data_IF_548329114966
#
_entry.id   IF_548329114966
#
_cell.length_a   1.000
_cell.length_b   1.000
_cell.length_c   1.000
_cell.angle_alpha   90.00
_cell.angle_beta   90.00
_cell.angle_gamma   90.00
#
_symmetry.space_group_name_H-M   'P 1'
#
loop_
_entity.id
_entity.type
_entity.pdbx_description
1 polymer ?
#
# COMPACT_ATOMS: atom_id res chain seq x y z
N UNK A 1 -5.55 34.71 8.74
CA UNK A 1 -4.71 33.53 8.71
C UNK A 1 -3.54 34.15 7.66
N UNK A 2 -3.66 35.96 7.27
CA UNK A 2 -2.66 36.35 6.65
C UNK A 2 -1.45 36.36 6.39
N UNK A 3 -1.08 36.10 7.93
CA UNK A 3 0.46 36.18 8.06
C UNK A 3 1.50 34.65 7.85
N UNK A 4 0.86 33.92 7.24
CA UNK A 4 1.34 32.62 7.05
C UNK A 4 2.42 32.92 5.99
N UNK A 5 3.34 32.70 5.84
CA UNK A 5 4.56 32.76 4.99
C UNK A 5 4.04 31.52 3.38
N UNK A 6 4.20 31.96 2.39
CA UNK A 6 3.78 31.74 1.35
C UNK A 6 4.42 30.10 1.23
N UNK A 7 5.82 29.73 1.68
CA UNK A 7 6.38 28.79 2.12
C UNK A 7 6.08 27.55 2.28
N UNK A 8 5.80 27.92 3.86
CA UNK A 8 4.91 27.30 4.67
C UNK A 8 3.47 26.70 3.71
N UNK A 9 2.45 27.35 3.43
CA UNK A 9 1.26 26.84 2.66
C UNK A 9 1.85 25.95 1.14
N UNK A 10 2.85 26.37 0.76
CA UNK A 10 3.27 26.05 -0.23
C UNK A 10 3.96 24.53 -0.12
N UNK A 11 4.60 24.19 1.36
CA UNK A 11 5.04 22.75 1.98
C UNK A 11 3.91 21.93 2.14
N UNK A 12 3.06 22.56 2.70
CA UNK A 12 2.06 21.77 3.30
C UNK A 12 0.76 21.64 2.08
N UNK A 13 0.35 22.12 1.15
CA UNK A 13 -0.29 22.17 0.44
C UNK A 13 0.82 20.80 -0.86
N UNK A 14 2.06 20.57 -0.79
CA UNK A 14 2.88 19.44 -0.87
C UNK A 14 2.43 18.55 -0.54
N UNK A 15 2.48 17.79 0.57
CA UNK A 15 1.98 16.80 1.15
C UNK A 15 0.30 16.35 0.78
N UNK A 16 -0.47 17.31 0.32
CA UNK A 16 -1.70 16.48 -0.12
C UNK A 16 -1.94 15.84 -1.49
N UNK A 17 -2.61 14.35 -1.19
CA UNK A 17 -2.83 13.21 -2.49
C UNK A 17 -3.52 13.91 -3.06
N UNK A 18 -2.89 13.46 -4.39
CA UNK A 18 -3.63 14.54 -5.57
C UNK A 18 -5.29 13.45 -5.80
N UNK A 19 -5.32 12.29 -5.57
CA UNK A 19 -6.81 11.57 -5.57
C UNK A 19 -7.45 11.55 -4.65
N UNK A 20 -7.22 12.07 -3.59
CA UNK A 20 -8.51 12.23 -2.84
C UNK A 20 -8.29 13.68 -2.13
N UNK A 21 -7.45 14.64 -1.64
CA UNK A 21 -7.08 15.54 -1.05
C UNK A 21 -7.08 16.75 -2.02
N UNK A 22 -6.27 17.07 -2.93
CA UNK A 22 -5.69 18.33 -3.74
C UNK A 22 -7.15 18.71 -4.47
N UNK A 23 -7.61 17.58 -5.17
CA UNK A 23 -8.72 17.93 -6.15
C UNK A 23 -10.23 18.37 -5.04
N UNK A 24 -10.47 18.05 -4.26
CA UNK A 24 -11.59 18.78 -3.07
C UNK A 24 -10.85 19.94 -2.99
N UNK A 25 -9.87 20.34 -2.40
CA UNK A 25 -9.42 21.62 -2.35
C UNK A 25 -9.04 22.59 -2.98
N UNK A 26 -9.13 22.21 -4.23
CA UNK A 26 -9.28 22.82 -5.60
C UNK A 26 -10.74 23.67 -5.09
N UNK A 27 -11.54 23.06 -5.22
CA UNK A 27 -13.51 23.12 -4.97
C UNK A 27 -13.70 23.64 -3.83
N UNK A 28 -13.18 24.03 -2.80
CA UNK A 28 -13.63 24.54 -1.62
C UNK A 28 -12.81 25.79 -0.93
N UNK A 29 -11.10 25.52 -1.32
CA UNK A 29 -11.08 27.00 -1.04
C UNK A 29 -11.07 28.18 -1.60
N UNK A 30 -11.58 28.75 -0.69
CA UNK A 30 -11.70 29.92 -1.58
C UNK A 30 -10.79 31.26 -1.25
N UNK A 31 -9.65 31.00 -0.08
CA UNK A 31 -8.82 32.16 0.13
C UNK A 31 -8.31 32.34 -0.61
N UNK A 32 -7.68 33.51 -1.02
CA UNK A 32 -7.02 33.77 -2.02
C UNK A 32 -5.24 33.12 -1.80
N UNK A 33 -4.75 33.58 -1.37
CA UNK A 33 -3.65 32.67 -0.84
C UNK A 33 -3.54 31.05 -1.28
N UNK A 34 -4.08 30.45 -0.39
CA UNK A 34 -4.43 29.37 -0.87
C UNK A 34 -4.91 29.02 -1.71
N UNK A 35 -6.03 29.34 -2.43
CA UNK A 35 -6.33 28.95 -4.04
C UNK A 35 -5.68 29.15 -4.71
N UNK A 36 -4.42 30.27 -5.03
CA UNK A 36 -3.26 30.45 -5.50
C UNK A 36 -2.24 29.15 -5.79
N UNK A 37 -2.06 28.59 -4.27
CA UNK A 37 -0.92 27.54 -4.46
C UNK A 37 -1.63 26.42 -4.67
N UNK A 38 -2.62 25.94 -4.26
CA UNK A 38 -3.90 24.97 -4.31
C UNK A 38 -3.76 24.62 -6.29
N UNK A 39 -4.38 25.48 -6.27
CA UNK A 39 -4.51 25.84 -7.99
C UNK A 39 -3.37 25.46 -8.61
N UNK A 40 -1.99 25.75 -8.18
CA UNK A 40 -0.93 25.55 -9.07
C UNK A 40 -0.28 24.47 -8.80
N UNK A 41 -0.38 23.61 -7.66
CA UNK A 41 0.19 22.02 -7.29
C UNK A 41 -0.65 21.29 -8.46
N UNK A 42 -2.08 21.74 -8.46
CA UNK A 42 -3.47 20.72 -9.29
C UNK A 42 -2.75 21.10 -10.65
N UNK A 43 -2.33 21.93 -10.72
CA UNK A 43 -2.47 21.95 -12.85
C UNK A 43 -1.03 21.57 -13.08
N UNK A 44 0.32 21.73 -12.37
CA UNK A 44 1.28 22.03 -12.51
C UNK A 44 1.90 20.71 -12.37
N UNK A 45 1.21 19.88 -11.39
CA UNK A 45 1.64 18.30 -11.00
C UNK A 45 1.97 17.79 -11.91
N UNK A 46 2.95 16.49 -12.37
CA UNK A 46 2.31 15.58 -13.36
C UNK A 46 3.08 14.30 -12.66
N UNK A 47 2.49 12.99 -13.11
CA UNK A 47 2.59 11.78 -12.05
C UNK A 47 3.33 10.60 -12.87
N UNK A 48 3.76 10.19 -12.22
CA UNK A 48 4.52 9.23 -13.14
C UNK A 48 4.31 8.03 -12.24
N UNK A 49 4.32 6.58 -13.47
CA UNK A 49 4.93 5.36 -12.67
C UNK A 49 5.92 5.18 -13.39
N UNK A 50 7.28 4.62 -12.45
CA UNK A 50 8.65 3.95 -13.36
C UNK A 50 8.84 2.58 -13.04
N UNK A 51 9.00 1.73 -13.88
CA UNK A 51 9.47 0.80 -14.28
C UNK A 51 10.89 0.06 -14.47
N UNK A 52 11.15 -0.58 -13.80
CA UNK A 52 12.52 -1.02 -13.92
C UNK A 52 12.37 -2.27 -14.35
N UNK A 53 13.52 -3.24 -14.64
CA UNK A 53 13.20 -4.14 -15.66
C UNK A 53 15.00 -5.02 -15.57
N UNK A 54 15.27 -6.13 -14.85
CA UNK A 54 16.70 -6.54 -14.99
C UNK A 54 16.70 -7.63 -16.39
N UNK A 55 18.14 -7.19 -17.05
CA UNK A 55 18.22 -7.99 -17.97
C UNK A 55 19.63 -8.89 -17.91
N UNK A 56 19.79 -9.48 -18.96
CA UNK A 56 21.77 -10.12 -18.76
C UNK A 56 22.64 -9.28 -19.13
N UNK A 57 22.16 -7.74 -19.50
CA UNK A 57 22.83 -6.91 -20.11
C UNK A 57 23.04 -5.75 -18.80
N UNK A 58 22.34 -5.56 -17.78
CA UNK A 58 22.09 -4.55 -17.18
C UNK A 58 20.34 -4.34 -16.32
N UNK A 59 20.21 -2.90 -16.34
CA UNK A 59 19.17 -2.89 -15.98
C UNK A 59 18.34 -1.57 -17.06
N UNK A 60 17.14 -1.65 -17.41
CA UNK A 60 16.28 -0.75 -18.14
C UNK A 60 15.16 -0.04 -17.19
N UNK A 61 15.12 1.21 -17.34
CA UNK A 61 14.21 2.16 -16.47
C UNK A 61 13.43 2.71 -17.37
N UNK A 62 12.09 3.31 -17.17
CA UNK A 62 10.91 4.01 -17.91
C UNK A 62 9.95 4.98 -17.07
N UNK A 63 9.87 6.15 -17.36
CA UNK A 63 9.18 6.93 -16.85
C UNK A 63 7.91 6.97 -17.85
N UNK A 64 6.67 6.71 -17.20
CA UNK A 64 5.22 6.83 -17.77
C UNK A 64 4.52 7.61 -17.31
N UNK A 65 4.27 8.81 -18.02
CA UNK A 65 2.88 9.71 -17.09
C UNK A 65 1.65 9.01 -16.92
N UNK A 66 1.21 9.68 -15.73
CA UNK A 66 -0.09 8.98 -15.86
C UNK A 66 -1.34 9.57 -16.76
N UNK A 67 -0.79 11.01 -17.01
CA UNK A 67 -2.18 11.30 -18.30
C UNK A 67 -1.66 11.51 -19.47
N UNK A 68 -0.99 10.75 -20.02
CA UNK A 68 -0.60 10.44 -21.15
C UNK A 68 0.23 9.44 -21.24
N UNK A 69 -0.56 8.38 -21.77
CA UNK A 69 0.29 7.24 -22.19
C UNK A 69 1.49 7.40 -23.03
N UNK A 70 2.03 8.21 -23.13
CA UNK A 70 3.36 8.25 -24.00
C UNK A 70 4.03 8.21 -23.11
N UNK A 71 5.41 6.67 -23.29
CA UNK A 71 6.82 6.63 -22.49
C UNK A 71 7.56 7.91 -22.71
N UNK A 72 8.06 8.83 -21.44
CA UNK A 72 8.98 9.74 -21.67
C UNK A 72 10.12 8.91 -20.95
N UNK A 73 11.32 8.99 -22.14
CA UNK A 73 12.83 8.49 -21.51
C UNK A 73 13.24 9.13 -20.53
N UNK A 74 13.09 10.61 -20.55
CA UNK A 74 13.84 11.53 -19.59
C UNK A 74 13.35 12.09 -18.69
N UNK A 75 14.47 12.11 -16.93
CA UNK A 75 13.93 12.18 -16.14
C UNK A 75 13.12 13.43 -16.04
N UNK A 76 11.79 13.85 -15.22
CA UNK A 76 10.86 15.09 -15.73
C UNK A 76 11.66 16.37 -15.33
N UNK A 77 11.61 16.80 -16.07
CA UNK A 77 13.05 18.66 -15.95
C UNK A 77 11.91 19.25 -14.82
N UNK A 78 11.05 19.25 -14.78
CA UNK A 78 10.51 19.80 -13.39
C UNK A 78 10.02 19.03 -12.16
N UNK A 79 11.76 19.11 -11.33
CA UNK A 79 11.26 18.33 -9.95
C UNK A 79 10.55 18.62 -9.22
N UNK A 80 10.53 19.92 -9.01
CA UNK A 80 9.42 19.97 -7.92
C UNK A 80 8.15 19.67 -7.76
N UNK A 81 7.63 19.74 -9.03
CA UNK A 81 6.17 19.25 -9.64
C UNK A 81 6.26 17.77 -9.77
N UNK A 82 7.05 17.34 -10.38
CA UNK A 82 7.25 15.36 -10.52
C UNK A 82 6.98 15.08 -9.40
N UNK A 83 6.19 13.74 -9.73
CA UNK A 83 5.84 12.80 -8.31
C UNK A 83 5.39 11.28 -8.86
N UNK A 84 6.68 10.88 -8.29
CA UNK A 84 6.61 9.30 -8.51
C UNK A 84 5.51 8.60 -7.62
N UNK A 85 4.52 7.84 -8.01
CA UNK A 85 3.35 7.30 -7.35
C UNK A 85 3.47 5.66 -7.36
N UNK A 86 4.30 4.94 -8.61
CA UNK A 86 4.83 4.07 -8.04
C UNK A 86 6.00 3.31 -8.78
N UNK A 87 6.83 2.36 -8.07
CA UNK A 87 8.23 2.31 -8.77
C UNK A 87 7.55 0.78 -8.60
N UNK A 88 8.00 -0.09 -9.75
CA UNK A 88 7.60 -1.12 -10.60
C UNK A 88 8.93 -1.92 -10.60
N UNK A 89 8.86 -3.12 -10.31
CA UNK A 89 10.02 -3.96 -10.71
C UNK A 89 9.36 -4.56 -11.57
N UNK A 90 9.19 -5.02 -12.87
CA UNK A 90 8.86 -5.63 -13.77
C UNK A 90 9.94 -6.57 -14.38
N UNK A 91 10.79 -7.16 -13.82
CA UNK A 91 11.91 -8.11 -14.21
C UNK A 91 11.32 -9.79 -14.62
N UNK A 92 10.15 -9.82 -13.49
CA UNK A 92 9.16 -11.33 -14.43
C UNK A 92 8.48 -10.87 -15.31
N UNK A 93 8.27 -10.06 -16.55
CA UNK A 93 7.69 -9.95 -17.21
C UNK A 93 8.12 -10.20 -18.59
N UNK A 94 7.46 -10.96 -19.55
CA UNK A 94 8.23 -11.03 -20.71
C UNK A 94 9.04 -9.76 -21.59
N UNK A 95 10.12 -10.30 -21.96
CA UNK A 95 11.56 -9.47 -22.89
C UNK A 95 10.84 -8.64 -23.79
N UNK A 96 9.79 -9.04 -24.65
CA UNK A 96 9.64 -8.22 -25.79
C UNK A 96 7.80 -7.36 -25.04
N UNK A 97 7.95 -7.49 -23.83
CA UNK A 97 7.03 -5.87 -23.55
C UNK A 97 7.51 -4.58 -24.21
N UNK A 98 6.40 -3.91 -25.77
CA UNK A 98 7.01 -2.80 -26.23
C UNK A 98 7.46 -1.50 -25.14
N UNK A 99 7.21 -1.38 -23.84
CA UNK A 99 7.95 -0.38 -22.89
C UNK A 99 9.05 -0.07 -23.12
N UNK A 100 9.78 -1.30 -23.12
CA UNK A 100 11.04 -1.47 -23.26
C UNK A 100 11.97 -1.08 -24.32
N UNK A 101 11.33 -1.13 -25.81
CA UNK A 101 12.01 -0.83 -26.84
C UNK A 101 12.81 0.17 -26.59
N UNK A 102 14.26 0.01 -27.17
CA UNK A 102 14.80 1.31 -27.65
C UNK A 102 15.50 1.43 -26.31
N UNK A 103 14.93 0.91 -25.17
CA UNK A 103 15.24 1.51 -23.73
C UNK A 103 16.85 1.38 -23.68
N UNK A 104 17.63 2.69 -23.10
CA UNK A 104 19.25 2.29 -22.74
C UNK A 104 18.93 1.27 -21.65
N UNK A 105 20.65 0.23 -21.38
CA UNK A 105 20.55 -0.35 -20.18
C UNK A 105 21.66 0.31 -19.35
N UNK A 106 21.53 0.23 -18.36
CA UNK A 106 22.35 0.90 -16.95
C UNK A 106 22.92 0.13 -16.47
N UNK A 107 24.12 -0.11 -15.83
CA UNK A 107 24.77 -1.20 -15.02
C UNK A 107 24.03 -0.22 -12.98
N UNK A 108 24.17 -1.52 -12.77
CA UNK A 108 23.84 -1.35 -11.04
C UNK A 108 24.05 -0.32 -10.54
N UNK A 109 25.65 0.39 -10.87
CA UNK A 109 25.98 1.61 -10.10
C UNK A 109 25.42 2.54 -10.27
N UNK A 110 25.06 3.22 -11.83
CA UNK A 110 24.45 4.25 -12.53
C UNK A 110 22.85 4.20 -12.14
N UNK A 111 22.25 2.48 -11.65
CA UNK A 111 21.31 2.30 -11.79
C UNK A 111 21.06 2.93 -10.28
N UNK A 112 22.16 2.87 -9.24
CA UNK A 112 22.23 3.31 -7.98
C UNK A 112 21.97 4.89 -7.90
N UNK A 113 22.63 5.46 -8.83
CA UNK A 113 22.55 7.34 -9.10
C UNK A 113 21.10 7.26 -9.43
N UNK A 114 20.68 6.78 -10.23
CA UNK A 114 19.55 7.33 -10.84
C UNK A 114 18.27 7.24 -9.68
N UNK A 115 18.09 6.04 -9.08
CA UNK A 115 17.61 6.13 -8.22
C UNK A 115 17.72 6.80 -6.41
N UNK A 116 18.60 7.58 -6.64
CA UNK A 116 18.98 8.38 -5.52
C UNK A 116 18.50 9.66 -5.81
N UNK A 117 18.30 9.76 -7.39
CA UNK A 117 17.59 11.48 -7.84
C UNK A 117 16.51 10.97 -7.71
N UNK A 118 15.80 9.33 -7.64
CA UNK A 118 14.22 9.90 -7.66
C UNK A 118 13.48 9.48 -6.94
N UNK A 119 14.22 8.83 -5.14
CA UNK A 119 14.48 8.61 -4.02
C UNK A 119 13.16 10.70 -3.74
N UNK A 120 13.59 11.14 -3.82
CA UNK A 120 13.23 12.27 -3.29
C UNK A 120 11.86 12.74 -4.07
N UNK A 121 11.29 12.37 -4.96
CA UNK A 121 10.30 12.77 -6.26
C UNK A 121 9.38 11.78 -5.89
N UNK A 122 9.44 10.56 -5.29
CA UNK A 122 8.31 9.26 -4.68
C UNK A 122 7.51 10.13 -3.84
N UNK A 123 5.68 10.11 -4.28
CA UNK A 123 5.04 10.68 -3.39
C UNK A 123 5.12 10.27 -2.01
N UNK A 124 4.64 10.85 -0.70
CA UNK A 124 5.28 9.98 0.40
C UNK A 124 3.73 9.47 0.34
N UNK A 125 3.00 10.31 0.19
CA UNK A 125 1.47 10.06 0.53
C UNK A 125 0.47 9.09 -0.10
N UNK A 126 1.21 9.08 -1.71
CA UNK A 126 0.48 7.75 -2.91
C UNK A 126 1.09 7.05 -3.03
N UNK A 127 2.63 7.54 -2.67
CA UNK A 127 3.70 6.66 -2.88
C UNK A 127 3.66 5.04 -2.82
N UNK A 128 4.00 4.26 -4.03
CA UNK A 128 4.36 2.98 -3.37
C UNK A 128 5.30 1.84 -4.28
N UNK A 129 5.63 0.85 -4.35
CA UNK A 129 6.37 0.16 -4.46
C UNK A 129 5.91 -1.30 -4.83
N UNK A 130 6.35 -2.06 -6.63
CA UNK A 130 5.25 -2.97 -6.54
C UNK A 130 6.24 -4.07 -7.18
N UNK A 131 6.53 -5.05 -6.81
CA UNK A 131 7.14 -6.21 -7.62
C UNK A 131 5.99 -7.16 -8.50
N UNK A 132 6.57 -6.93 -9.45
CA UNK A 132 5.08 -7.86 -10.18
C UNK A 132 5.51 -9.57 -10.32
N UNK A 133 4.95 -10.54 -9.79
CA UNK A 133 4.76 -11.85 -9.33
C UNK A 133 4.53 -12.55 -10.77
N UNK A 134 5.42 -13.31 -11.36
CA UNK A 134 5.50 -14.10 -12.15
C UNK A 134 5.33 -15.82 -12.14
N UNK A 135 4.26 -16.41 -11.92
CA UNK A 135 4.86 -18.15 -11.76
C UNK A 135 5.27 -18.39 -12.48
N UNK A 136 6.51 -18.76 -11.98
CA UNK A 136 7.35 -20.03 -12.73
C UNK A 136 8.82 -19.64 -13.03
N UNK A 137 8.70 -17.68 -13.34
CA UNK A 137 10.17 -16.99 -13.67
C UNK A 137 11.29 -17.09 -12.44
N UNK A 138 12.80 -17.09 -12.93
CA UNK A 138 13.32 -17.30 -11.70
C UNK A 138 13.64 -15.76 -11.16
N UNK A 139 13.44 -15.62 -9.81
CA UNK A 139 14.06 -14.40 -8.29
C UNK A 139 13.95 -13.15 -9.42
N UNK A 140 13.21 -12.09 -8.82
CA UNK A 140 13.31 -10.61 -9.28
C UNK A 140 14.48 -9.86 -9.14
N UNK A 141 15.44 -9.99 -9.80
CA UNK A 141 16.95 -9.68 -9.66
C UNK A 141 17.37 -7.85 -9.56
N UNK A 142 16.38 -7.42 -10.22
CA UNK A 142 16.29 -6.07 -9.58
C UNK A 142 15.19 -5.31 -8.00
N UNK A 143 14.94 -6.31 -7.40
CA UNK A 143 14.43 -6.07 -6.30
C UNK A 143 15.27 -5.55 -5.16
N UNK A 144 16.23 -6.69 -5.02
CA UNK A 144 17.74 -6.45 -4.24
C UNK A 144 18.32 -4.94 -4.37
N UNK A 145 18.31 -4.53 -5.81
CA UNK A 145 19.04 -3.54 -6.29
C UNK A 145 18.08 -2.15 -5.70
N UNK A 146 16.64 -2.31 -6.03
CA UNK A 146 15.76 -1.64 -6.08
C UNK A 146 15.65 -1.04 -4.18
N UNK A 147 15.32 -2.01 -3.40
CA UNK A 147 15.33 -1.98 -2.39
C UNK A 147 16.26 -1.32 -1.03
N UNK A 148 17.65 -1.78 -1.58
CA UNK A 148 18.86 -1.29 -1.10
C UNK A 148 18.64 0.28 -0.85
N UNK A 149 18.25 0.43 -2.53
CA UNK A 149 18.53 2.47 -2.87
C UNK A 149 17.64 2.93 -2.49
N UNK A 150 16.72 2.18 -1.79
CA UNK A 150 15.66 2.78 -1.16
C UNK A 150 15.38 2.77 0.39
N UNK A 151 15.88 1.77 0.97
CA UNK A 151 15.88 1.21 2.67
C UNK A 151 16.33 2.51 3.27
N UNK A 152 15.48 3.12 4.44
CA UNK A 152 15.70 4.58 5.04
C UNK A 152 15.77 5.75 4.46
N UNK A 153 15.71 5.51 3.23
CA UNK A 153 15.27 7.20 2.00
C UNK A 153 14.20 7.10 2.00
N UNK A 154 12.98 6.38 1.75
CA UNK A 154 11.21 6.49 1.53
C UNK A 154 10.34 5.87 2.20
N UNK A 155 9.29 6.13 2.31
CA UNK A 155 8.79 6.08 3.44
C UNK A 155 7.36 5.82 2.40
N UNK A 156 6.49 4.71 2.03
CA UNK A 156 5.49 4.87 1.04
C UNK A 156 4.23 4.41 2.19
N UNK A 157 3.32 4.65 1.24
CA UNK A 157 1.93 4.44 1.66
C UNK A 157 1.75 2.42 0.52
N UNK A 158 2.22 2.06 -0.61
CA UNK A 158 1.72 0.52 -0.64
C UNK A 158 2.99 0.13 -0.94
N UNK A 159 2.98 -1.33 -0.54
CA UNK A 159 4.18 -1.86 -0.95
C UNK A 159 3.65 -3.38 -1.21
N UNK A 160 4.30 -3.81 -2.47
CA UNK A 160 3.80 -4.98 -2.29
C UNK A 160 5.18 -5.71 -3.01
N UNK A 161 5.40 -6.53 -2.30
CA UNK A 161 7.15 -7.34 -2.42
C UNK A 161 6.85 -8.76 -2.31
N UNK A 162 8.07 -8.92 -3.30
CA UNK A 162 8.33 -10.49 -3.14
C UNK A 162 9.71 -10.69 -2.49
N UNK A 163 9.58 -11.79 -1.80
CA UNK A 163 10.82 -12.39 -1.31
C UNK A 163 12.04 -11.99 -1.91
N UNK A 164 13.47 -10.90 -1.93
CA UNK A 164 14.10 -11.23 -2.61
C UNK A 164 15.66 -11.28 -1.26
N UNK A 165 15.60 -11.90 -0.67
CA UNK A 165 16.37 -12.34 0.63
C UNK A 165 15.97 -11.21 1.87
N UNK A 166 17.17 -11.11 2.87
CA UNK A 166 17.51 -10.15 3.86
C UNK A 166 17.10 -8.85 3.82
N UNK A 167 17.47 -8.02 2.50
CA UNK A 167 17.07 -6.49 2.18
C UNK A 167 15.67 -6.54 1.93
N UNK A 168 14.54 -7.45 1.63
CA UNK A 168 13.37 -7.17 1.69
C UNK A 168 13.03 -6.94 2.59
N UNK A 169 13.10 -8.07 3.89
CA UNK A 169 12.64 -8.12 5.13
C UNK A 169 13.08 -7.12 5.92
N UNK A 170 14.33 -6.46 5.81
CA UNK A 170 14.87 -5.24 6.68
C UNK A 170 14.12 -3.61 6.23
N UNK A 171 13.73 -3.71 4.14
CA UNK A 171 12.86 -2.60 3.87
C UNK A 171 11.48 -2.99 4.72
N UNK A 172 10.50 -4.08 4.63
CA UNK A 172 9.08 -4.24 5.58
C UNK A 172 9.39 -3.71 6.63
N UNK A 173 10.13 -4.42 7.77
CA UNK A 173 10.31 -3.71 8.72
C UNK A 173 10.73 -2.10 9.06
N UNK A 174 11.58 -1.95 8.20
CA UNK A 174 11.61 -0.16 8.25
C UNK A 174 10.20 0.71 7.81
N UNK A 175 9.80 0.24 6.69
CA UNK A 175 8.15 0.28 6.45
C UNK A 175 7.26 0.69 7.09
N UNK A 176 7.23 -0.66 8.27
CA UNK A 176 6.07 -0.65 8.84
C UNK A 176 6.77 -0.34 10.50
N UNK A 177 8.19 0.25 10.27
CA UNK A 177 8.16 0.36 11.86
C UNK A 177 7.74 2.62 11.75
N UNK A 178 8.37 2.80 10.38
CA UNK A 178 8.67 4.22 10.12
C UNK A 178 8.03 4.87 9.16
N UNK A 179 7.44 4.15 8.42
CA UNK A 179 6.42 4.89 7.27
C UNK A 179 5.09 5.49 8.24
N UNK A 180 4.95 6.66 8.07
CA UNK A 180 3.32 6.66 8.91
C UNK A 180 2.28 6.99 7.62
N UNK A 181 2.84 6.90 6.43
CA UNK A 181 1.93 6.50 5.44
C UNK A 181 1.29 5.06 4.83
N UNK A 182 2.12 4.39 5.95
CA UNK A 182 1.96 2.82 5.01
C UNK A 182 0.56 2.37 5.63
N UNK A 183 0.09 1.97 4.32
CA UNK A 183 -1.73 1.70 4.81
C UNK A 183 -2.12 0.23 4.08
N UNK A 184 -0.93 -0.67 3.19
CA UNK A 184 -1.37 -1.79 2.46
C UNK A 184 0.35 -2.25 2.52
N UNK A 185 0.37 -3.41 3.01
CA UNK A 185 1.40 -4.67 2.54
C UNK A 185 0.84 -5.89 1.72
N UNK A 186 1.79 -5.68 0.89
CA UNK A 186 1.64 -7.46 -0.23
C UNK A 186 2.55 -8.34 -0.15
N UNK A 187 2.89 -9.25 0.76
CA UNK A 187 3.73 -10.21 0.66
C UNK A 187 3.86 -11.23 -0.60
N UNK A 188 4.06 -11.21 -1.85
CA UNK A 188 4.32 -11.97 -2.70
C UNK A 188 5.38 -13.49 -2.92
N UNK A 189 4.99 -14.05 -3.59
CA UNK A 189 5.44 -15.38 -3.08
C UNK A 189 5.61 -16.49 -1.94
N UNK A 190 6.07 -17.90 -2.06
CA UNK A 190 5.81 -18.86 -0.86
C UNK A 190 7.21 -18.31 0.25
N UNK A 191 8.41 -18.07 -0.35
CA UNK A 191 9.33 -18.00 0.23
C UNK A 191 9.82 -16.94 1.19
N UNK A 192 8.96 -16.29 1.74
CA UNK A 192 8.92 -15.64 2.70
C UNK A 192 9.28 -16.25 3.90
N UNK A 193 9.87 -15.80 4.95
CA UNK A 193 10.33 -16.24 6.14
C UNK A 193 9.20 -16.07 6.99
N UNK A 194 9.09 -16.67 7.89
CA UNK A 194 7.79 -16.97 9.17
C UNK A 194 8.25 -15.66 9.99
N UNK A 195 9.15 -15.64 10.49
CA UNK A 195 10.01 -14.42 11.10
C UNK A 195 8.82 -13.24 10.86
N UNK A 196 8.30 -13.21 9.36
CA UNK A 196 7.68 -11.99 8.99
C UNK A 196 6.40 -11.64 10.08
N UNK A 197 6.14 -13.05 10.61
CA UNK A 197 4.59 -12.80 11.31
C UNK A 197 4.47 -11.88 11.85
N UNK A 198 5.58 -11.90 12.97
CA UNK A 198 5.14 -10.98 13.73
C UNK A 198 5.20 -9.55 13.05
N UNK A 199 6.36 -9.16 12.07
CA UNK A 199 6.09 -7.98 11.81
C UNK A 199 4.46 -7.34 10.80
N UNK A 200 3.94 -8.56 10.10
CA UNK A 200 2.51 -8.35 10.10
C UNK A 200 1.70 -7.70 11.01
N UNK A 201 1.86 -8.94 12.19
CA UNK A 201 0.93 -8.85 13.03
C UNK A 201 0.93 -7.17 13.66
N UNK A 202 2.30 -6.77 14.02
CA UNK A 202 2.54 -5.49 14.38
C UNK A 202 1.92 -4.26 13.50
N UNK A 203 2.10 -4.18 12.43
CA UNK A 203 1.38 -3.68 11.14
C UNK A 203 -0.05 -3.60 11.33
N UNK A 204 -0.73 -4.82 11.61
CA UNK A 204 -1.65 -5.05 11.48
C UNK A 204 -2.85 -4.11 12.69
N UNK A 205 -1.74 -4.15 14.00
CA UNK A 205 -2.42 -3.48 15.59
C UNK A 205 -1.85 -2.30 15.21
N UNK A 206 -1.36 -1.71 14.26
CA UNK A 206 -0.74 0.03 14.16
C UNK A 206 -1.97 0.36 13.42
N UNK A 207 -3.03 -0.01 12.81
CA UNK A 207 -4.33 0.36 12.45
C UNK A 207 -4.97 1.59 13.19
N UNK A 208 -5.37 2.71 12.50
CA UNK A 208 -6.34 3.50 13.29
C UNK A 208 -7.77 3.95 12.71
N UNK A 209 -8.33 4.35 13.50
CA UNK A 209 -9.80 4.88 13.56
C UNK A 209 -10.01 5.64 12.07
N UNK A 210 -10.44 5.38 11.25
CA UNK A 210 -10.32 6.34 9.39
C UNK A 210 -9.27 5.55 8.09
N UNK A 211 -8.77 4.70 9.26
CA UNK A 211 -7.60 4.31 8.05
C UNK A 211 -7.10 2.87 8.18
N UNK A 212 -7.89 1.62 7.43
CA UNK A 212 -7.30 0.81 7.47
C UNK A 212 -5.75 -0.06 7.10
N UNK A 213 -5.55 -0.86 7.80
CA UNK A 213 -4.38 -1.36 7.45
C UNK A 213 -4.77 -2.87 6.57
N UNK A 214 -3.88 -2.73 5.51
CA UNK A 214 -4.37 -3.77 4.43
C UNK A 214 -2.88 -4.74 4.45
N UNK A 215 -3.12 -6.05 4.84
CA UNK A 215 -2.04 -7.36 4.39
C UNK A 215 -3.10 -8.21 3.67
N UNK A 216 -2.34 -8.46 2.40
CA UNK A 216 -2.26 -9.86 1.37
C UNK A 216 -0.73 -10.21 1.72
N UNK A 217 -0.99 -11.92 1.68
CA UNK A 217 0.03 -12.67 1.65
C UNK A 217 -0.39 -14.22 1.18
N UNK A 218 0.59 -14.47 0.97
CA UNK A 218 0.48 -16.15 0.50
C UNK A 218 1.45 -17.02 1.53
N UNK A 219 2.01 -16.64 2.70
CA UNK A 219 2.48 -17.11 4.06
C UNK A 219 1.51 -18.09 4.17
N UNK A 220 1.57 -19.08 4.47
CA UNK A 220 1.09 -20.54 5.41
C UNK A 220 0.77 -19.61 6.78
N UNK A 221 -0.64 -19.17 6.90
CA UNK A 221 -0.86 -18.40 8.10
C UNK A 221 -1.79 -19.80 9.03
N UNK A 222 -0.71 -19.93 10.34
CA UNK A 222 -1.55 -21.17 11.03
C UNK A 222 -3.14 -20.46 11.97
N UNK A 223 -3.74 -21.20 11.75
CA UNK A 223 -5.15 -20.89 12.86
C UNK A 223 -4.93 -20.28 14.08
N UNK A 224 -3.76 -20.56 14.71
CA UNK A 224 -3.36 -19.63 16.43
C UNK A 224 -3.14 -18.65 15.88
N UNK A 225 -2.54 -17.96 14.73
CA UNK A 225 -2.15 -16.80 14.43
C UNK A 225 -3.14 -16.20 14.67
N UNK A 226 -4.64 -16.30 14.16
CA UNK A 226 -5.42 -15.41 13.60
C UNK A 226 -6.42 -15.22 15.10
N UNK A 227 -6.39 -16.38 15.82
CA UNK A 227 -7.02 -16.67 17.12
C UNK A 227 -6.36 -15.54 18.00
N UNK A 228 -5.03 -15.24 18.02
CA UNK A 228 -4.58 -13.97 18.64
C UNK A 228 -4.47 -12.76 18.15
N UNK A 229 -5.32 -12.53 17.13
CA UNK A 229 -5.81 -11.15 16.88
C UNK A 229 -7.30 -11.15 17.22
N UNK A 230 -8.20 -12.10 17.06
CA UNK A 230 -9.55 -12.42 17.77
C UNK A 230 -9.72 -12.03 19.21
N UNK A 231 -8.63 -13.04 19.86
CA UNK A 231 -8.00 -12.48 21.43
C UNK A 231 -7.75 -10.97 21.82
N UNK A 232 -7.13 -10.36 20.88
CA UNK A 232 -6.68 -8.97 21.29
C UNK A 232 -7.80 -8.12 20.68
N UNK A 233 -8.39 -8.47 19.89
CA UNK A 233 -9.72 -7.67 19.44
C UNK A 233 -10.63 -7.70 20.41
N UNK A 234 -10.79 -8.64 21.46
CA UNK A 234 -12.08 -8.66 22.15
C UNK A 234 -11.48 -8.20 23.36
N UNK A 235 -10.30 -8.56 23.73
CA UNK A 235 -9.62 -7.36 25.01
C UNK A 235 -9.23 -6.41 24.80
N UNK A 236 -8.69 -5.56 23.49
CA UNK A 236 -8.03 -4.47 22.92
C UNK A 236 -8.98 -3.84 21.82
N UNK A 237 -9.68 -2.55 22.13
CA UNK A 237 -10.95 -1.91 21.56
C UNK A 237 -10.99 -1.62 19.88
N UNK A 238 -9.81 -1.87 19.46
CA UNK A 238 -9.25 -0.94 18.10
C UNK A 238 -8.76 -1.56 17.20
N UNK A 239 -8.78 -2.94 16.75
CA UNK A 239 -8.31 -3.46 15.71
C UNK A 239 -9.21 -2.93 13.96
N UNK A 240 -8.28 -1.95 13.28
CA UNK A 240 -9.09 -1.41 12.09
C UNK A 240 -8.04 -2.22 10.91
N UNK A 241 -8.26 -3.37 10.41
CA UNK A 241 -7.53 -3.59 9.70
C UNK A 241 -8.11 -5.15 8.95
N UNK A 242 -7.69 -5.29 7.37
CA UNK A 242 -7.93 -6.28 6.50
C UNK A 242 -6.86 -7.37 6.12
N UNK A 243 -6.82 -8.56 6.51
CA UNK A 243 -5.82 -9.31 6.31
C UNK A 243 -6.52 -10.59 5.21
N UNK A 244 -6.01 -10.31 4.16
CA UNK A 244 -6.10 -11.51 2.73
C UNK A 244 -4.86 -12.26 2.91
N UNK A 245 -5.55 -13.75 2.89
CA UNK A 245 -4.25 -14.59 2.66
C UNK A 245 -4.89 -15.95 1.45
N UNK A 246 -3.72 -16.17 0.70
CA UNK A 246 -3.80 -16.87 -0.25
C UNK A 246 -2.91 -18.65 0.39
N UNK A 247 -3.52 -19.61 0.23
CA UNK A 247 -3.19 -21.04 0.86
C UNK A 247 -3.57 -21.54 1.91
N UNK A 248 -3.99 -20.63 2.94
CA UNK A 248 -4.70 -21.45 4.10
C UNK A 248 -5.12 -22.33 4.29
N UNK A 249 -5.27 -23.58 5.10
CA UNK A 249 -5.50 -25.42 5.23
C UNK A 249 -7.21 -24.16 5.74
N UNK A 250 -8.51 -23.53 4.98
CA UNK A 250 -9.95 -23.21 5.29
C UNK A 250 -10.48 -24.71 6.76
N UNK A 251 -9.63 -25.59 6.41
CA UNK A 251 -10.35 -26.70 7.48
C UNK A 251 -10.18 -25.55 9.37
N UNK A 252 -8.55 -25.53 9.30
CA UNK A 252 -8.14 -25.63 10.67
C UNK A 252 -8.84 -23.96 10.74
N UNK A 253 -9.55 -23.06 10.30
CA UNK A 253 -10.50 -21.84 10.22
C UNK A 253 -12.06 -22.34 10.65
N UNK A 254 -12.35 -23.31 10.68
CA UNK A 254 -13.86 -23.83 10.41
C UNK A 254 -14.21 -23.90 12.05
N UNK A 255 -13.26 -24.55 12.82
CA UNK A 255 -13.73 -24.39 14.43
C UNK A 255 -14.13 -23.07 14.67
N UNK A 256 -13.14 -21.94 14.57
CA UNK A 256 -12.93 -20.74 14.94
C UNK A 256 -14.53 -20.03 13.91
N UNK A 257 -14.64 -20.43 13.25
CA UNK A 257 -16.18 -19.91 12.19
C UNK A 257 -17.10 -20.63 12.86
N UNK A 258 -16.99 -21.88 13.70
CA UNK A 258 -18.29 -22.55 14.24
C UNK A 258 -18.91 -22.18 14.93
N UNK A 259 -18.33 -21.32 15.65
CA UNK A 259 -18.31 -20.68 16.96
C UNK A 259 -19.43 -19.22 16.67
N UNK A 260 -19.09 -18.79 15.59
CA UNK A 260 -20.14 -17.53 14.93
C UNK A 260 -21.51 -17.64 14.51
N UNK A 261 -22.02 -16.56 14.68
CA UNK A 261 -23.58 -16.34 13.88
C UNK A 261 -22.87 -16.20 12.74
N UNK A 262 -23.57 -17.68 11.68
CA UNK A 262 -22.90 -17.71 10.18
C UNK A 262 -24.54 -17.21 9.77
N UNK A 263 -24.14 -16.04 8.43
CA UNK A 263 -25.02 -14.95 7.96
C UNK A 263 -24.84 -15.16 6.44
N UNK A 264 -25.67 -15.84 5.50
CA UNK A 264 -25.71 -15.51 4.43
C UNK A 264 -25.32 -13.89 3.64
N UNK A 265 -24.04 -13.56 3.42
CA UNK A 265 -24.09 -11.55 3.38
C UNK A 265 -23.88 -11.43 1.67
N UNK A 266 -23.57 -12.80 1.32
CA UNK A 266 -23.62 -12.28 -0.50
C UNK A 266 -23.55 -14.20 -0.99
N UNK A 267 -24.09 -13.88 -2.15
CA UNK A 267 -24.13 -15.17 -3.07
C UNK A 267 -23.36 -16.16 -3.07
N UNK A 268 -22.33 -15.64 -3.02
CA UNK A 268 -20.81 -16.16 -3.53
C UNK A 268 -20.15 -16.87 -2.09
N UNK A 269 -19.83 -16.29 -1.11
CA UNK A 269 -19.04 -16.47 -0.02
C UNK A 269 -19.85 -16.41 1.35
N UNK A 270 -19.59 -17.56 2.00
CA UNK A 270 -20.07 -17.72 3.86
C UNK A 270 -18.88 -16.83 4.34
N UNK A 271 -19.91 -16.02 5.04
CA UNK A 271 -19.22 -14.83 5.62
C UNK A 271 -20.03 -15.11 7.22
N UNK A 272 -19.05 -15.62 8.08
CA UNK A 272 -18.83 -15.20 9.66
C UNK A 272 -19.05 -14.16 9.85
N UNK A 273 -19.69 -13.81 11.02
CA UNK A 273 -19.71 -12.14 11.31
C UNK A 273 -19.90 -12.41 13.23
N UNK A 274 -18.73 -11.77 13.21
CA UNK A 274 -18.90 -11.95 15.08
C UNK A 274 -18.79 -10.37 15.73
N UNK A 275 -20.08 -10.25 16.40
CA UNK A 275 -19.99 -8.87 16.74
C UNK A 275 -19.65 -8.87 18.36
N UNK A 276 -18.86 -7.75 18.25
CA UNK A 276 -18.07 -7.42 19.77
C UNK A 276 -19.34 -7.27 21.03
N UNK A 277 -18.91 -7.67 22.13
CA UNK A 277 -19.53 -7.27 23.20
C UNK A 277 -19.74 -6.40 23.62
N UNK A 278 -19.13 -5.57 23.98
CA UNK A 278 -18.96 -4.45 24.42
C UNK A 278 -18.68 -3.25 23.72
N UNK A 279 -18.13 -3.20 22.23
CA UNK A 279 -18.00 -1.87 21.82
C UNK A 279 -18.95 -2.38 20.42
N UNK A 280 -18.70 -1.12 19.23
CA UNK A 280 -19.19 -1.11 18.15
C UNK A 280 -18.35 -1.41 17.05
N UNK A 281 -18.41 -2.91 17.45
CA UNK A 281 -17.13 -3.68 16.35
C UNK A 281 -17.31 -4.66 15.66
N UNK A 282 -16.75 -4.93 14.71
CA UNK A 282 -17.33 -6.25 14.28
C UNK A 282 -16.18 -7.16 13.25
N UNK A 283 -15.89 -8.49 13.38
CA UNK A 283 -15.07 -8.93 13.05
C UNK A 283 -15.44 -9.82 11.73
N UNK A 284 -15.00 -10.29 10.37
CA UNK A 284 -15.89 -10.52 9.70
C UNK A 284 -14.98 -11.51 8.89
N UNK A 285 -14.94 -12.54 8.66
CA UNK A 285 -13.97 -13.80 8.22
C UNK A 285 -14.99 -14.68 7.30
N UNK A 286 -14.04 -14.61 6.15
CA UNK A 286 -14.59 -15.75 4.57
C UNK A 286 -14.02 -16.44 4.65
N UNK A 287 -14.95 -18.51 4.27
CA UNK A 287 -13.91 -19.33 3.67
C UNK A 287 -13.45 -19.22 2.79
N UNK A 288 -12.60 -17.78 2.00
CA UNK A 288 -12.39 -17.43 1.18
C UNK A 288 -10.68 -16.57 1.42
N UNK A 289 -10.19 -17.47 2.43
CA UNK A 289 -9.12 -17.19 3.24
C UNK A 289 -9.06 -15.27 3.63
N UNK A 290 -10.09 -14.52 4.06
CA UNK A 290 -10.23 -12.94 4.59
C UNK A 290 -10.65 -13.14 5.39
N UNK A 291 -9.95 -11.87 6.45
CA UNK A 291 -10.27 -11.99 7.77
C UNK A 291 -10.07 -10.17 7.81
N UNK A 292 -11.40 -9.62 8.43
CA UNK A 292 -11.67 -7.73 8.43
C UNK A 292 -12.16 -7.83 10.11
N UNK A 293 -11.67 -6.81 10.15
CA UNK A 293 -12.08 -6.01 11.44
C UNK A 293 -12.66 -4.28 11.32
N UNK A 294 -13.50 -4.79 11.26
CA UNK A 294 -14.19 -3.00 11.38
C UNK A 294 -14.97 -2.62 12.58
N UNK A 295 -14.57 -0.97 12.88
CA UNK A 295 -15.35 -0.48 14.12
C UNK A 295 -15.94 0.54 13.25
N UNK A 296 -17.39 0.89 14.03
CA UNK A 296 -18.25 1.72 13.63
C UNK A 296 -17.78 3.27 13.97
N UNK A 297 -17.61 4.05 13.02
CA UNK A 297 -16.90 5.08 12.80
C UNK A 297 -18.34 6.46 12.92
N UNK A 298 -19.22 6.26 13.11
CA UNK A 298 -20.02 7.37 12.54
C UNK A 298 -20.04 7.91 13.80
N UNK A 299 -19.54 8.15 14.88
CA UNK A 299 -19.67 9.23 15.76
C UNK A 299 -17.99 9.97 15.79
N UNK A 300 -17.25 9.69 14.32
CA UNK A 300 -16.22 10.58 14.33
C UNK A 300 -16.33 10.89 13.04
N UNK A 301 -16.40 10.06 11.70
CA UNK A 301 -16.82 10.43 10.85
C UNK A 301 -17.97 10.31 9.81
N UNK A 302 -18.43 11.42 8.98
CA UNK A 302 -19.76 10.92 8.22
C UNK A 302 -20.04 9.55 7.04
N UNK A 303 -18.44 9.23 6.83
CA UNK A 303 -18.46 8.30 6.23
C UNK A 303 -17.68 7.30 7.35
N UNK A 304 -18.65 6.03 7.69
CA UNK A 304 -18.46 5.10 8.23
C UNK A 304 -18.49 3.46 7.24
N UNK A 305 -16.56 3.15 7.76
CA UNK A 305 -16.27 1.75 6.76
C UNK A 305 -17.59 0.73 6.64
N UNK A 306 -17.55 0.43 8.32
CA UNK A 306 -18.81 -0.91 8.82
C UNK A 306 -19.91 -0.35 7.80
N UNK A 307 -20.75 0.69 8.11
CA UNK A 307 -21.79 0.86 7.52
C UNK A 307 -21.82 1.59 5.74
N UNK A 308 -20.96 1.14 4.94
CA UNK A 308 -20.74 1.34 3.62
C UNK A 308 -20.80 0.16 3.04
N UNK A 309 -19.64 -0.87 3.78
CA UNK A 309 -19.78 -1.77 3.23
C UNK A 309 -20.84 -3.36 3.91
N UNK A 310 -20.95 -3.18 4.76
CA UNK A 310 -21.95 -4.31 5.61
C UNK A 310 -23.15 -3.64 6.70
N UNK A 311 -24.19 -2.62 5.36
CA UNK A 311 -25.41 -1.95 6.33
C UNK A 311 -26.42 -2.55 7.70
N UNK A 312 -26.20 -3.65 6.84
CA UNK A 312 -27.33 -4.83 7.73
C UNK A 312 -26.58 -5.04 8.95
N UNK A 313 -25.20 -5.00 9.43
CA UNK A 313 -24.79 -5.03 10.76
C UNK A 313 -24.47 -4.03 11.50
N UNK A 314 -24.78 -2.36 10.28
CA UNK A 314 -24.33 -1.66 11.19
C UNK A 314 -25.30 -0.92 12.02
N UNK A 315 -26.09 -1.71 12.68
CA UNK A 315 -27.47 -0.71 13.85
C UNK A 315 -26.28 -1.79 15.06
N UNK A 316 -26.15 -0.52 15.58
CA UNK A 316 -25.98 -1.04 17.24
C UNK A 316 -26.37 -0.33 18.03
#
# INVERSE_FOLDING_TARGET
>A
MDAVPWNFVDSVVDLFSVSTTLEQLVREVTHPLWKNVVERHHRSRVYYDVFFRKTVRGMQHVFVNKADDASTRMIPKNERFARIMTVYDMTAVPQDDPIFDGVEQLGEEETGKLLETVAPMIDPVDGGYTTLYSPGLRHPACGKVLLSSFLNKVYLRTIKLEYCGQIAQDFLENQINNSPFLYQVALWGKDWPKSCLPLLRKFALKGIPGKRNAIVTRLEIPASYLQEFFDQWKTNKNPHFNFSFYGGKVDEFRTLINTADVSPVCSDSNLSVFKHETQKSMAFISDRSFVEFLICECDRFENCSLKERYLKYHNF
#
